data_IF_349399854631
#
_entry.id   IF_349399854631
#
_cell.length_a   1.000
_cell.length_b   1.000
_cell.length_c   1.000
_cell.angle_alpha   90.00
_cell.angle_beta   90.00
_cell.angle_gamma   90.00
#
_symmetry.space_group_name_H-M   'P 1'
#
loop_
_entity.id
_entity.type
_entity.pdbx_description
1 polymer ?
#
# COMPACT_ATOMS: atom_id res chain seq x y z
N UNK A 1 -2.39 25.64 -18.11
CA UNK A 1 -2.67 24.22 -18.85
C UNK A 1 -1.48 23.41 -17.97
N UNK A 2 -0.54 24.11 -17.39
CA UNK A 2 0.00 22.80 -15.73
C UNK A 2 -1.55 22.78 -14.82
N UNK A 3 -2.09 23.82 -14.38
CA UNK A 3 -2.85 24.03 -13.23
C UNK A 3 -3.57 22.19 -13.44
N UNK A 4 -4.44 22.63 -14.70
CA UNK A 4 -5.37 21.29 -15.13
C UNK A 4 -4.79 19.74 -15.01
N UNK A 5 -3.57 19.82 -15.14
CA UNK A 5 -2.71 18.71 -14.62
C UNK A 5 -2.74 18.35 -13.54
N UNK A 6 -2.44 19.15 -12.75
CA UNK A 6 -2.36 19.32 -10.94
C UNK A 6 -3.38 18.87 -10.48
N UNK A 7 -4.61 19.37 -11.23
CA UNK A 7 -5.81 19.24 -10.75
C UNK A 7 -6.46 17.60 -10.58
N UNK A 8 -5.82 17.82 -12.01
CA UNK A 8 -5.76 15.22 -12.26
C UNK A 8 -5.04 14.70 -11.07
N UNK A 9 -3.94 15.49 -10.95
CA UNK A 9 -3.36 14.84 -10.21
C UNK A 9 -3.53 14.80 -8.63
N UNK A 10 -3.80 15.83 -7.93
CA UNK A 10 -4.42 15.95 -6.90
C UNK A 10 -5.62 14.74 -6.65
N UNK A 11 -6.51 15.26 -7.73
CA UNK A 11 -7.60 14.08 -7.71
C UNK A 11 -7.53 12.63 -7.57
N UNK A 12 -6.59 12.34 -8.14
CA UNK A 12 -5.97 10.61 -8.11
C UNK A 12 -5.22 10.65 -6.49
N UNK A 13 -4.76 11.55 -6.71
CA UNK A 13 -4.00 11.51 -4.65
C UNK A 13 -5.26 11.61 -3.73
N UNK A 14 -6.58 12.07 -4.04
CA UNK A 14 -7.41 12.28 -2.81
C UNK A 14 -7.53 10.77 -2.81
N UNK A 15 -8.26 10.14 -3.98
CA UNK A 15 -8.46 9.09 -4.01
C UNK A 15 -7.73 7.66 -3.33
N UNK A 16 -6.75 7.90 -4.20
CA UNK A 16 -5.89 7.03 -3.28
C UNK A 16 -5.41 7.08 -2.01
N UNK A 17 -5.34 8.25 -1.52
CA UNK A 17 -5.21 8.27 0.47
C UNK A 17 -6.75 7.92 0.77
N UNK A 18 -8.02 7.73 0.22
CA UNK A 18 -9.57 7.13 0.72
C UNK A 18 -8.63 6.00 0.51
N UNK A 19 -8.49 5.42 -0.27
CA UNK A 19 -8.24 3.86 -0.69
C UNK A 19 -7.29 3.14 0.47
N UNK A 20 -6.29 4.26 0.79
CA UNK A 20 -5.24 3.73 1.65
C UNK A 20 -5.66 3.49 2.97
N UNK A 21 -6.62 5.08 3.54
CA UNK A 21 -7.02 5.10 5.08
C UNK A 21 -8.27 3.61 4.79
N UNK A 22 -8.94 3.33 4.02
CA UNK A 22 -9.81 1.87 3.79
C UNK A 22 -8.74 0.63 3.92
N UNK A 23 -7.37 0.23 3.40
CA UNK A 23 -7.07 -0.70 3.33
C UNK A 23 -6.29 -0.78 4.74
N UNK A 24 -5.87 0.31 4.89
CA UNK A 24 -4.67 0.14 5.79
C UNK A 24 -5.99 -0.15 7.64
N UNK A 25 -7.22 0.48 7.76
CA UNK A 25 -7.91 -0.04 8.61
C UNK A 25 -8.25 -1.54 8.65
N UNK A 26 -8.49 -1.92 7.48
CA UNK A 26 -8.82 -3.24 7.28
C UNK A 26 -7.32 -4.25 7.72
N UNK A 27 -6.41 -3.85 7.43
CA UNK A 27 -5.28 -4.51 7.42
C UNK A 27 -4.66 -4.40 9.44
N UNK A 28 -4.67 -2.95 9.52
CA UNK A 28 -4.54 -3.26 11.36
C UNK A 28 -5.62 -4.23 11.92
N UNK A 29 -7.09 -3.59 11.56
CA UNK A 29 -7.99 -4.74 12.20
C UNK A 29 -7.73 -6.37 12.21
N UNK A 30 -7.32 -7.02 11.08
CA UNK A 30 -6.96 -8.07 10.72
C UNK A 30 -5.48 -8.75 11.63
N UNK A 31 -4.47 -7.51 11.30
CA UNK A 31 -3.36 -8.00 12.67
C UNK A 31 -3.29 -7.42 13.96
N UNK A 32 -4.55 -6.87 14.42
CA UNK A 32 -4.86 -6.69 15.82
C UNK A 32 -5.86 -7.74 16.20
N UNK A 33 -6.25 -8.58 15.45
CA UNK A 33 -6.76 -10.04 15.71
C UNK A 33 -6.20 -10.78 16.12
N UNK A 34 -5.06 -10.89 14.97
CA UNK A 34 -4.05 -11.59 14.94
C UNK A 34 -3.31 -11.18 16.28
N UNK A 35 -2.34 -10.29 16.30
CA UNK A 35 -1.66 -10.15 17.95
C UNK A 35 -2.32 -10.66 19.00
N UNK A 36 -3.20 -10.87 19.56
CA UNK A 36 -4.71 -10.87 20.30
C UNK A 36 -3.56 -12.98 20.56
N UNK A 37 -3.19 -13.57 19.28
CA UNK A 37 -2.90 -15.12 19.55
C UNK A 37 -1.66 -14.93 19.81
N UNK A 38 -0.70 -14.21 19.37
CA UNK A 38 0.76 -14.48 18.90
C UNK A 38 1.22 -13.03 18.88
N UNK A 39 2.78 -12.97 20.11
CA UNK A 39 3.63 -12.04 19.97
C UNK A 39 4.54 -11.18 19.22
N UNK A 40 4.65 -12.13 18.08
CA UNK A 40 5.63 -12.06 17.30
C UNK A 40 5.00 -11.47 15.76
N UNK A 41 3.31 -11.28 15.93
CA UNK A 41 2.79 -10.70 14.72
C UNK A 41 3.09 -9.10 14.24
N UNK A 42 2.97 -8.38 15.56
CA UNK A 42 3.79 -7.03 14.96
C UNK A 42 5.01 -6.96 14.35
N UNK A 43 5.83 -7.31 15.11
CA UNK A 43 7.26 -7.89 14.49
C UNK A 43 7.25 -8.26 12.89
N UNK A 44 6.59 -9.27 12.76
CA UNK A 44 6.57 -9.90 11.09
C UNK A 44 5.75 -8.64 10.69
N UNK A 45 4.25 -8.15 11.15
CA UNK A 45 3.67 -7.13 9.67
C UNK A 45 4.85 -5.90 9.62
N UNK A 46 5.13 -5.13 10.80
CA UNK A 46 6.22 -4.43 10.41
C UNK A 46 7.40 -4.50 9.30
N UNK A 47 8.17 -5.60 9.61
CA UNK A 47 9.00 -6.40 8.67
C UNK A 47 8.21 -6.37 7.06
N UNK A 48 7.41 -7.02 6.89
CA UNK A 48 6.70 -7.30 5.87
C UNK A 48 6.30 -6.16 5.03
N UNK A 49 5.77 -4.85 5.69
CA UNK A 49 5.49 -3.60 5.40
C UNK A 49 6.81 -2.67 4.77
N UNK A 50 7.49 -2.73 5.64
CA UNK A 50 8.94 -2.32 5.59
C UNK A 50 9.92 -2.52 4.21
N UNK A 51 9.35 -3.90 3.55
CA UNK A 51 9.96 -4.40 2.27
C UNK A 51 9.00 -3.91 1.45
N UNK A 52 7.69 -4.31 1.77
CA UNK A 52 6.59 -4.02 0.65
C UNK A 52 6.17 -2.55 0.21
N UNK A 53 6.37 -1.50 0.83
CA UNK A 53 6.42 0.14 0.75
C UNK A 53 7.06 0.20 -0.37
N UNK A 54 8.68 0.11 0.05
CA UNK A 54 8.92 0.41 -1.30
C UNK A 54 9.26 -0.11 -2.46
N UNK A 55 8.95 -1.39 -2.39
CA UNK A 55 9.02 -2.30 -3.36
C UNK A 55 7.61 -1.76 -4.18
N UNK A 56 6.71 -1.18 -3.94
CA UNK A 56 5.50 -1.11 -4.15
C UNK A 56 5.75 0.39 -5.15
N UNK A 57 6.42 1.04 -3.94
CA UNK A 57 6.89 2.88 -5.10
C UNK A 57 8.33 2.79 -6.11
N UNK A 58 8.89 1.64 -5.79
CA UNK A 58 9.89 1.30 -6.64
C UNK A 58 8.81 1.09 -8.24
N UNK A 59 8.24 -0.19 -7.83
CA UNK A 59 7.22 -0.77 -9.74
C UNK A 59 6.49 0.10 -9.64
N UNK A 60 5.67 1.13 -8.99
CA UNK A 60 4.94 1.77 -9.05
C UNK A 60 5.74 3.26 -9.78
N UNK A 61 6.63 4.00 -9.66
CA UNK A 61 7.34 4.58 -10.08
C UNK A 61 8.12 4.23 -11.54
N UNK A 62 8.21 2.91 -11.94
CA UNK A 62 9.04 2.04 -12.86
C UNK A 62 7.99 2.23 -14.08
N UNK A 63 7.24 1.74 -13.23
CA UNK A 63 6.10 1.45 -14.04
C UNK A 63 5.24 2.59 -14.47
N UNK A 64 4.63 3.59 -13.77
CA UNK A 64 4.21 4.91 -14.23
C UNK A 64 5.39 5.78 -15.08
N UNK A 65 6.76 5.29 -15.41
CA UNK A 65 7.84 6.03 -16.23
C UNK A 65 7.64 5.97 -17.22
N UNK A 66 6.44 5.15 -18.32
CA UNK A 66 6.14 5.05 -19.86
C UNK A 66 6.41 6.38 -20.33
N UNK A 67 7.32 7.08 -20.53
CA UNK A 67 8.45 7.55 -22.02
C UNK A 67 7.28 8.15 -22.72
N UNK A 68 5.25 8.81 -22.25
CA UNK A 68 5.25 9.38 -23.46
C UNK A 68 5.65 11.18 -23.12
N UNK A 69 6.28 11.50 -23.85
CA UNK A 69 6.80 12.70 -24.24
C UNK A 69 5.30 13.62 -24.74
N UNK A 70 4.16 13.87 -23.98
CA UNK A 70 3.46 14.20 -24.62
C UNK A 70 3.41 15.86 -25.57
N UNK A 71 3.16 15.80 -26.94
CA UNK A 71 3.51 16.54 -27.23
C UNK A 71 2.20 17.74 -26.85
N UNK A 72 2.67 18.95 -25.98
CA UNK A 72 1.94 20.43 -25.72
C UNK A 72 0.93 20.37 -27.23
N UNK A 73 -0.08 19.98 -26.68
CA UNK A 73 -1.65 20.98 -27.56
C UNK A 73 -2.54 19.64 -28.12
N UNK A 74 -2.20 18.22 -28.23
CA UNK A 74 -2.84 17.71 -28.98
C UNK A 74 -3.24 16.25 -27.87
N UNK A 75 -1.94 15.64 -26.51
CA UNK A 75 -2.41 14.61 -25.80
C UNK A 75 -2.68 15.43 -24.63
N UNK A 76 -4.13 16.06 -24.51
CA UNK A 76 -3.94 16.74 -22.46
C UNK A 76 -5.17 15.91 -22.40
N UNK A 77 -5.65 14.85 -23.01
CA UNK A 77 -6.54 13.59 -21.99
C UNK A 77 -5.97 12.49 -21.50
N UNK A 78 -5.06 12.32 -22.39
CA UNK A 78 -3.84 11.53 -21.85
C UNK A 78 -2.98 11.35 -20.75
N UNK A 79 -2.20 13.10 -21.10
CA UNK A 79 -1.46 13.46 -19.57
C UNK A 79 -2.13 13.57 -18.81
N UNK A 80 -3.69 14.10 -18.40
CA UNK A 80 -4.04 13.95 -17.65
C UNK A 80 -4.58 12.63 -16.75
N UNK A 81 -4.69 11.29 -17.45
CA UNK A 81 -5.22 10.22 -16.93
C UNK A 81 -3.56 9.64 -16.43
N UNK A 82 -2.71 10.31 -16.92
CA UNK A 82 -1.26 9.09 -16.64
C UNK A 82 -0.85 10.25 -15.31
N UNK A 83 -1.01 11.65 -15.35
CA UNK A 83 -1.06 12.23 -13.87
C UNK A 83 -2.15 11.72 -12.73
N UNK A 84 -3.35 11.74 -13.20
CA UNK A 84 -4.13 10.81 -12.02
C UNK A 84 -3.74 9.93 -12.04
N UNK A 85 -3.28 8.60 -12.43
CA UNK A 85 -3.15 7.26 -11.79
C UNK A 85 -1.62 7.56 -11.46
N UNK A 86 -0.61 7.91 -11.47
CA UNK A 86 0.25 8.39 -10.84
C UNK A 86 -0.45 8.85 -9.66
N UNK A 87 -0.75 10.05 -9.12
CA UNK A 87 -1.22 10.53 -7.82
C UNK A 87 -1.88 9.18 -7.39
N UNK A 88 -3.04 8.13 -7.80
CA UNK A 88 -3.42 7.70 -7.11
C UNK A 88 -2.63 6.43 -6.77
N UNK A 89 -1.65 5.85 -7.72
CA UNK A 89 -1.11 5.07 -7.26
C UNK A 89 0.25 4.87 -6.00
N UNK A 90 0.51 6.25 -6.02
CA UNK A 90 1.60 6.97 -5.20
C UNK A 90 0.90 6.73 -3.79
N UNK A 91 -0.49 7.48 -3.52
CA UNK A 91 -0.75 7.37 -2.55
C UNK A 91 -1.91 6.28 -2.23
N UNK A 92 -1.76 5.24 -2.38
CA UNK A 92 -3.06 4.09 -2.98
C UNK A 92 -1.53 3.16 -2.08
N UNK A 93 -0.62 2.60 -2.44
CA UNK A 93 0.59 2.03 -2.41
C UNK A 93 1.11 2.23 -0.81
N UNK A 94 0.65 3.20 0.17
CA UNK A 94 0.93 2.97 1.52
C UNK A 94 -0.09 1.75 2.25
N UNK A 95 -1.67 2.54 1.61
CA UNK A 95 -2.88 0.90 2.12
C UNK A 95 -2.40 -0.37 1.60
N UNK A 96 -2.23 -0.40 0.24
CA UNK A 96 -1.72 -1.60 -0.26
C UNK A 96 -0.45 -2.04 -0.07
N UNK A 97 0.33 -1.86 0.67
CA UNK A 97 1.48 -2.40 1.34
C UNK A 97 0.93 -2.92 3.12
N UNK A 98 -0.05 -1.84 3.55
CA UNK A 98 -0.40 -2.46 5.03
C UNK A 98 -1.70 -3.30 4.76
N UNK A 99 -1.97 -3.43 3.47
CA UNK A 99 -3.32 -4.70 3.14
C UNK A 99 -2.38 -6.06 3.28
N UNK A 100 -1.46 -6.14 2.27
CA UNK A 100 -0.29 -7.06 2.04
C UNK A 100 0.29 -7.95 2.84
N UNK A 101 0.82 -6.88 3.92
CA UNK A 101 1.51 -7.02 5.35
C UNK A 101 0.66 -7.93 6.26
N UNK A 102 -0.44 -7.10 6.51
CA UNK A 102 -1.24 -7.96 7.46
C UNK A 102 -2.20 -9.23 6.60
N UNK A 103 -2.50 -9.49 5.45
CA UNK A 103 -2.43 -10.62 4.60
C UNK A 103 -1.37 -11.94 4.92
N UNK A 104 0.14 -11.28 4.70
CA UNK A 104 0.90 -12.68 4.84
C UNK A 104 1.20 -12.80 6.06
N UNK A 105 1.28 -12.01 6.99
CA UNK A 105 1.36 -12.32 8.43
C UNK A 105 0.13 -13.22 8.80
N UNK A 106 -0.85 -12.77 8.81
CA UNK A 106 -1.83 -13.58 8.70
C UNK A 106 -1.89 -15.14 8.75
N UNK A 107 -1.04 -15.34 6.98
CA UNK A 107 -1.50 -16.29 6.62
C UNK A 107 -0.38 -17.38 7.16
N UNK A 108 0.61 -16.75 7.46
CA UNK A 108 1.84 -17.20 8.31
C UNK A 108 1.68 -17.38 9.62
N UNK A 109 0.83 -16.65 10.05
CA UNK A 109 0.25 -17.38 11.52
C UNK A 109 -0.79 -18.20 12.01
N UNK A 110 -1.34 -18.53 11.04
CA UNK A 110 -2.37 -19.72 10.72
C UNK A 110 -1.45 -21.19 10.36
N UNK A 111 -0.44 -20.86 9.48
CA UNK A 111 1.00 -21.92 9.32
C UNK A 111 1.36 -22.44 10.46
N UNK A 112 2.07 -21.24 11.51
CA UNK A 112 3.02 -21.52 12.44
C UNK A 112 2.20 -22.05 13.50
N UNK A 113 2.37 -23.04 14.18
CA UNK A 113 1.93 -23.92 15.11
C UNK A 113 1.89 -22.85 16.37
N UNK A 114 0.77 -22.70 16.97
CA UNK A 114 0.95 -21.60 18.56
C UNK A 114 2.02 -22.05 19.03
N UNK A 115 3.03 -21.57 19.18
CA UNK A 115 3.60 -21.57 20.66
C UNK A 115 3.55 -21.44 21.66
N UNK A 116 2.93 -22.61 22.34
CA UNK A 116 2.44 -22.19 23.33
C UNK A 116 3.48 -22.03 24.62
N UNK A 117 3.10 -20.63 25.17
CA UNK A 117 3.60 -19.84 26.31
C UNK A 117 3.46 -20.96 27.33
N UNK A 118 2.99 -21.34 27.59
CA UNK A 118 3.09 -22.63 28.78
C UNK A 118 3.76 -23.07 29.42
N UNK A 119 5.30 -22.82 29.65
CA UNK A 119 6.88 -23.10 30.28
C UNK A 119 7.31 -22.23 31.24
N UNK A 120 6.54 -20.81 31.96
CA UNK A 120 6.69 -20.30 32.69
C UNK A 120 6.12 -20.02 33.74
N UNK A 121 5.14 -21.38 34.22
CA UNK A 121 4.81 -21.96 35.76
C UNK A 121 5.42 -23.08 35.83
N UNK A 122 6.34 -23.15 36.32
CA UNK A 122 7.36 -24.38 37.17
C UNK A 122 7.96 -24.01 37.92
#
# INVERSE_FOLDING_TARGET
>A
MGIFLGIGGLAGCVIGLIITVILSRIGLYITTEMAKKQDWVWWYFTVVFVVTLPTLVFVGNDIISYSYVAKPGQDYDIAMKIFFLKGLGLCACPGLAAFFAAFLTAFIALLLPKKSINNQQS
#
